data_IF_409292314059
#
_entry.id   IF_409292314059
#
_cell.length_a   1.000
_cell.length_b   1.000
_cell.length_c   1.000
_cell.angle_alpha   90.00
_cell.angle_beta   90.00
_cell.angle_gamma   90.00
#
_symmetry.space_group_name_H-M   'P 1'
#
loop_
_entity.id
_entity.type
_entity.pdbx_description
1 polymer ?
#
# COMPACT_ATOMS: atom_id res chain seq x y z
N UNK A 1 14.45 2.96 12.81
CA UNK A 1 14.21 1.71 12.38
C UNK A 1 13.18 2.30 10.68
N UNK A 2 13.03 0.57 10.15
CA UNK A 2 12.57 0.81 8.76
C UNK A 2 10.85 1.40 8.75
N UNK A 3 10.92 2.76 7.65
CA UNK A 3 9.30 3.48 7.86
C UNK A 3 8.59 2.41 7.24
N UNK A 4 6.55 2.06 8.11
CA UNK A 4 6.08 1.25 7.49
C UNK A 4 5.28 1.72 6.07
N UNK A 5 5.02 0.73 5.39
CA UNK A 5 4.59 0.54 4.32
C UNK A 5 2.68 1.16 3.95
N UNK A 6 2.86 2.75 3.37
CA UNK A 6 1.71 3.01 3.24
C UNK A 6 1.59 3.47 1.57
N UNK A 7 0.12 3.36 1.48
CA UNK A 7 -0.74 3.73 0.43
C UNK A 7 -1.61 4.69 0.81
N UNK A 8 -1.51 5.80 -0.44
CA UNK A 8 -2.30 6.91 -0.14
C UNK A 8 -3.11 7.44 -1.64
N UNK A 9 -4.32 7.02 -1.53
CA UNK A 9 -4.91 7.93 -3.16
C UNK A 9 -4.51 8.79 -3.34
N UNK A 10 -4.35 8.84 -4.82
CA UNK A 10 -4.45 10.48 -5.46
C UNK A 10 -5.56 10.87 -6.41
N UNK A 11 -7.05 10.06 -5.80
CA UNK A 11 -8.04 10.57 -6.35
C UNK A 11 -8.97 10.84 -5.28
N UNK A 12 -9.96 11.27 -5.51
CA UNK A 12 -11.11 11.90 -4.22
C UNK A 12 -11.88 10.51 -4.00
N UNK A 13 -11.37 9.01 -4.14
CA UNK A 13 -11.99 8.15 -3.24
C UNK A 13 -11.59 7.92 -1.90
N UNK A 14 -12.40 7.06 -1.44
CA UNK A 14 -12.03 6.55 0.42
C UNK A 14 -11.95 5.64 0.12
N UNK A 15 -10.72 5.63 0.87
CA UNK A 15 -10.39 3.65 2.02
C UNK A 15 -11.03 3.31 2.78
N UNK A 16 -11.73 2.85 3.19
CA UNK A 16 -12.60 2.16 3.93
C UNK A 16 -12.28 0.97 4.75
N UNK A 17 -11.29 0.57 4.74
CA UNK A 17 -10.31 -0.39 5.97
C UNK A 17 -8.68 -0.39 6.01
N UNK A 18 -8.40 -0.09 7.12
CA UNK A 18 -6.90 -0.36 7.38
C UNK A 18 -6.48 -1.21 6.15
N UNK A 19 -5.11 -0.50 6.00
CA UNK A 19 -4.12 -1.42 4.52
C UNK A 19 -3.63 -2.93 5.29
N UNK A 20 -4.30 -3.70 4.98
CA UNK A 20 -3.88 -5.13 5.15
C UNK A 20 -2.73 -5.90 4.47
N UNK A 21 -1.94 -6.29 5.20
CA UNK A 21 -0.52 -6.93 4.77
C UNK A 21 -0.85 -8.40 4.59
N UNK A 22 -0.09 -9.20 3.77
CA UNK A 22 0.14 -10.68 3.96
C UNK A 22 0.72 -10.99 4.95
N UNK A 23 0.62 -12.33 5.71
CA UNK A 23 2.00 -12.45 6.92
C UNK A 23 3.22 -11.87 6.67
N UNK A 24 3.68 -11.27 7.86
CA UNK A 24 5.20 -10.77 7.44
C UNK A 24 6.15 -11.87 8.40
N UNK A 25 7.26 -11.92 8.02
CA UNK A 25 8.28 -12.70 8.81
C UNK A 25 8.77 -12.04 9.87
N UNK A 26 8.73 -12.55 11.49
CA UNK A 26 9.31 -11.29 12.33
C UNK A 26 10.45 -12.08 13.11
N UNK A 27 11.37 -11.10 13.39
CA UNK A 27 12.82 -11.88 14.00
C UNK A 27 13.31 -10.67 14.82
N UNK A 28 14.11 -10.70 15.52
CA UNK A 28 14.73 -9.56 16.37
C UNK A 28 16.00 -9.44 15.45
N UNK A 29 16.41 -7.82 15.28
CA UNK A 29 17.52 -7.52 14.18
C UNK A 29 17.95 -6.94 15.13
N UNK A 30 20.00 -7.55 15.41
CA UNK A 30 20.67 -6.83 16.10
C UNK A 30 20.98 -5.17 15.42
N UNK A 31 20.73 -5.25 13.89
CA UNK A 31 21.52 -3.93 13.64
C UNK A 31 20.38 -2.54 14.20
N UNK A 32 19.07 -3.09 14.26
CA UNK A 32 17.92 -1.96 14.70
C UNK A 32 18.14 -2.05 16.04
N UNK A 33 18.91 -2.99 16.45
CA UNK A 33 18.09 -3.77 18.19
C UNK A 33 16.75 -3.46 18.27
N UNK A 34 15.69 -4.38 17.66
CA UNK A 34 14.22 -3.86 17.63
C UNK A 34 13.60 -5.33 17.29
N UNK A 35 12.35 -6.11 17.24
CA UNK A 35 11.69 -7.04 16.54
C UNK A 35 11.00 -6.27 15.31
N UNK A 36 11.79 -7.17 13.71
CA UNK A 36 11.17 -6.15 12.48
C UNK A 36 10.37 -7.34 12.15
N UNK A 37 9.17 -6.26 11.30
CA UNK A 37 8.51 -7.29 10.33
C UNK A 37 8.64 -6.84 9.24
N UNK A 38 9.02 -8.07 8.37
CA UNK A 38 9.57 -8.06 6.94
C UNK A 38 8.93 -8.93 5.69
N UNK A 39 9.10 -8.68 4.71
CA UNK A 39 8.38 -9.52 3.81
C UNK A 39 9.32 -9.93 3.11
N UNK A 40 9.80 -11.41 2.53
CA UNK A 40 11.31 -11.52 1.80
C UNK A 40 11.00 -12.08 0.56
N UNK A 41 9.74 -12.65 -0.31
CA UNK A 41 9.46 -13.02 -1.23
C UNK A 41 8.49 -12.31 -2.27
N UNK A 42 7.50 -11.46 -1.52
CA UNK A 42 6.71 -10.52 -2.09
C UNK A 42 6.24 -10.35 -1.22
N UNK A 43 5.08 -8.49 -1.40
CA UNK A 43 4.09 -8.26 -0.03
C UNK A 43 2.86 -7.73 -1.18
N UNK A 44 1.69 -8.79 -0.40
CA UNK A 44 0.66 -8.79 -0.94
C UNK A 44 -0.16 -7.61 0.00
N UNK A 45 -1.07 -6.66 -0.65
CA UNK A 45 -1.45 -5.08 0.03
C UNK A 45 -3.18 -5.66 -0.72
N UNK A 46 -3.92 -5.50 0.67
CA UNK A 46 -5.82 -5.17 0.54
C UNK A 46 -5.75 -4.09 1.14
N UNK A 47 -6.91 -3.39 0.44
CA UNK A 47 -7.69 -2.56 0.91
C UNK A 47 -9.24 -2.57 0.09
N UNK A 48 -10.29 -2.06 1.01
CA UNK A 48 -11.08 -1.71 0.38
C UNK A 48 -11.33 0.00 0.47
N UNK A 49 -11.96 0.43 -1.25
CA UNK A 49 -11.76 1.64 -1.49
C UNK A 49 -13.68 1.83 -1.69
N UNK A 50 -13.95 3.13 -1.03
CA UNK A 50 -15.30 3.56 -1.59
C UNK A 50 -15.03 4.78 -3.03
N UNK A 51 -15.49 4.59 -4.04
CA UNK A 51 -15.78 5.37 -4.45
C UNK A 51 -16.25 6.07 -4.53
N UNK A 52 -15.87 7.63 -4.88
CA UNK A 52 -16.56 8.99 -4.63
C UNK A 52 -18.14 9.11 -4.92
N UNK A 53 -18.73 9.72 -4.30
CA UNK A 53 -19.93 9.91 -4.62
C UNK A 53 -20.54 10.55 -6.04
N UNK A 54 -19.81 11.47 -5.91
CA UNK A 54 -20.14 12.54 -7.24
C UNK A 54 -18.95 11.81 -8.73
N UNK A 55 -18.21 10.21 -8.56
CA UNK A 55 -17.48 10.30 -9.60
C UNK A 55 -18.27 9.71 -11.06
N UNK A 56 -17.94 10.21 -12.14
CA UNK A 56 -18.75 9.89 -13.23
C UNK A 56 -18.79 8.67 -13.29
N UNK A 57 -19.54 8.17 -14.34
CA UNK A 57 -20.05 7.25 -14.71
C UNK A 57 -18.88 6.98 -15.95
N UNK A 58 -18.84 5.21 -16.16
CA UNK A 58 -18.13 4.72 -17.05
C UNK A 58 -16.93 4.30 -16.80
N UNK A 59 -15.70 4.27 -17.93
CA UNK A 59 -13.95 3.89 -17.44
C UNK A 59 -13.42 4.82 -17.03
N UNK A 60 -12.32 4.42 -15.58
CA UNK A 60 -11.78 5.54 -15.16
C UNK A 60 -10.43 4.63 -14.58
N UNK A 61 -9.37 5.03 -13.84
CA UNK A 61 -8.30 4.97 -12.96
C UNK A 61 -8.34 5.06 -11.89
N UNK A 62 -8.73 3.83 -10.76
CA UNK A 62 -7.76 4.60 -9.22
C UNK A 62 -6.07 4.46 -9.17
N UNK A 63 -5.91 5.45 -8.75
CA UNK A 63 -4.19 5.64 -8.82
C UNK A 63 -4.16 6.04 -7.12
N UNK A 64 -2.81 5.61 -6.78
CA UNK A 64 -2.21 5.66 -5.84
C UNK A 64 -0.87 5.64 -5.47
N UNK A 65 -0.16 6.27 -4.64
CA UNK A 65 1.17 6.17 -4.23
C UNK A 65 1.52 4.94 -3.14
N UNK A 66 2.35 4.77 -3.22
CA UNK A 66 2.52 3.10 -2.77
C UNK A 66 4.47 3.82 -2.01
N UNK A 67 4.02 3.87 -1.02
CA UNK A 67 5.43 4.67 -0.20
C UNK A 67 6.01 3.09 0.89
N UNK A 68 7.43 2.80 0.23
CA UNK A 68 7.71 1.51 0.84
C UNK A 68 9.52 1.50 0.81
N UNK A 69 10.13 0.77 1.98
CA UNK A 69 11.87 0.30 2.27
C UNK A 69 11.87 -0.49 1.72
N UNK A 70 12.94 -0.37 0.91
CA UNK A 70 13.23 -2.59 1.34
C UNK A 70 14.97 -2.27 2.23
N UNK A 71 14.82 -2.87 3.22
CA UNK A 71 16.34 -3.71 4.03
C UNK A 71 17.00 -4.51 3.52
N UNK A 72 18.17 -4.48 3.48
CA UNK A 72 18.78 -5.68 4.10
C UNK A 72 19.08 -5.90 5.27
N UNK A 73 19.90 -6.62 6.10
CA UNK A 73 20.83 -7.06 7.53
C UNK A 73 21.04 -6.22 8.14
N UNK A 74 21.39 -4.75 7.60
CA UNK A 74 22.12 -3.85 8.23
C UNK A 74 21.75 -2.33 7.70
N UNK A 75 21.13 -2.37 6.21
CA UNK A 75 20.48 -0.93 5.75
C UNK A 75 19.29 -1.08 5.67
N UNK A 76 18.89 0.06 5.48
CA UNK A 76 17.18 0.27 4.90
C UNK A 76 17.51 1.60 3.27
N UNK A 77 17.85 1.15 2.26
CA UNK A 77 17.55 1.96 1.12
C UNK A 77 16.56 3.31 1.39
N UNK A 78 16.67 4.37 0.92
CA UNK A 78 15.64 5.52 1.16
C UNK A 78 14.55 4.98 0.58
N UNK A 79 13.79 6.06 1.29
CA UNK A 79 11.90 5.33 0.99
C UNK A 79 11.63 5.81 -0.20
N UNK A 80 11.22 4.62 -0.76
CA UNK A 80 10.75 4.51 -2.28
C UNK A 80 9.07 4.68 -2.21
N UNK A 81 8.53 5.36 -3.70
CA UNK A 81 7.37 5.82 -3.68
C UNK A 81 7.16 5.58 -5.35
N UNK A 82 6.52 4.44 -5.22
CA UNK A 82 6.21 3.74 -7.03
C UNK A 82 3.89 4.33 -6.76
N UNK A 83 4.03 4.67 -8.14
CA UNK A 83 2.74 5.16 -8.65
C UNK A 83 1.98 3.51 -8.83
N UNK A 84 0.62 3.38 -8.18
CA UNK A 84 0.20 2.20 -8.42
C UNK A 84 -1.20 2.51 -9.19
N UNK A 85 -1.70 1.85 -10.40
CA UNK A 85 -2.80 2.57 -11.16
C UNK A 85 -3.92 1.19 -11.70
N UNK A 86 -4.70 1.28 -11.25
CA UNK A 86 -5.83 -0.23 -11.69
C UNK A 86 -7.02 0.45 -12.63
N UNK A 87 -7.34 0.09 -13.89
CA UNK A 87 -8.45 0.23 -13.98
C UNK A 87 -9.84 0.16 -13.26
N UNK A 88 -11.07 0.97 -13.64
CA UNK A 88 -12.12 0.36 -13.14
C UNK A 88 -13.49 1.24 -13.96
N UNK A 89 -14.74 0.18 -14.09
CA UNK A 89 -16.04 1.21 -14.50
C UNK A 89 -16.69 1.11 -13.54
N UNK A 90 -17.24 2.99 -13.57
CA UNK A 90 -18.58 2.79 -12.57
C UNK A 90 -19.48 3.14 -13.57
N UNK A 91 -20.82 2.44 -13.03
CA UNK A 91 -22.03 1.96 -12.92
C UNK A 91 -22.98 2.36 -12.64
N UNK A 92 -24.03 2.46 -12.71
CA UNK A 92 -25.62 3.19 -11.71
C UNK A 92 -25.90 2.14 -10.87
N UNK A 93 -26.13 1.93 -10.00
CA UNK A 93 -26.91 0.87 -9.33
C UNK A 93 -28.04 0.82 -10.23
N UNK A 94 -28.38 -0.14 -10.77
CA UNK A 94 -29.93 -0.32 -11.54
C UNK A 94 -31.17 -0.97 -10.40
#
# INVERSE_FOLDING_TARGET
GPEPTRLTLLSNHEIVTPLQESPPVRFYDEAFAQELSIHQYGLELRLRIRVALNHPLGYDKIQANLAYQICDNRICAPLQTQILATPIIVQSDS
#
